data_IF_730757255494
#
_entry.id   IF_730757255494
#
_cell.length_a   1.000
_cell.length_b   1.000
_cell.length_c   1.000
_cell.angle_alpha   90.00
_cell.angle_beta   90.00
_cell.angle_gamma   90.00
#
_symmetry.space_group_name_H-M   'P 1'
#
loop_
_entity.id
_entity.type
_entity.pdbx_description
1 polymer ?
#
# COMPACT_ATOMS: atom_id res chain seq x y z
N UNK A 1 25.97 4.99 19.33
CA UNK A 1 24.78 4.69 17.84
C UNK A 1 23.45 5.20 18.34
N UNK A 2 22.35 5.90 17.28
CA UNK A 2 21.49 6.56 18.13
C UNK A 2 20.74 5.63 17.83
N UNK A 3 19.60 5.70 19.24
CA UNK A 3 18.36 4.40 19.20
C UNK A 3 17.23 4.34 18.14
N UNK A 4 17.36 5.53 17.20
CA UNK A 4 16.27 5.53 16.27
C UNK A 4 17.45 4.69 15.06
N UNK A 5 18.52 4.25 15.02
CA UNK A 5 19.12 3.81 13.93
C UNK A 5 19.24 2.49 14.22
N UNK A 6 19.06 2.03 15.33
CA UNK A 6 18.97 0.48 16.08
C UNK A 6 17.06 -0.05 15.31
N UNK A 7 16.33 0.63 16.17
CA UNK A 7 14.77 0.57 15.67
C UNK A 7 14.69 0.55 14.43
N UNK A 8 15.08 1.28 13.47
CA UNK A 8 14.94 1.85 11.84
C UNK A 8 15.31 -0.27 11.41
N UNK A 9 16.64 -0.30 11.75
CA UNK A 9 17.35 -1.56 10.69
C UNK A 9 16.40 -3.04 11.31
N UNK A 10 15.70 -2.47 12.80
CA UNK A 10 14.75 -3.83 13.29
C UNK A 10 13.49 -3.96 12.40
N UNK A 11 12.86 -2.71 12.41
CA UNK A 11 11.92 -2.58 11.27
C UNK A 11 12.01 -3.21 10.28
N UNK A 12 13.12 -2.89 9.42
CA UNK A 12 13.60 -3.27 8.15
C UNK A 12 13.32 -4.82 8.10
N UNK A 13 14.23 -5.26 8.87
CA UNK A 13 14.40 -7.34 9.20
C UNK A 13 13.01 -7.65 9.46
N UNK A 14 12.32 -6.64 10.14
CA UNK A 14 10.93 -7.34 10.54
C UNK A 14 10.08 -7.38 8.84
N UNK A 15 10.49 -6.37 7.86
CA UNK A 15 9.82 -6.09 6.86
C UNK A 15 9.93 -7.52 5.30
N UNK A 16 11.36 -7.65 5.66
CA UNK A 16 12.32 -8.34 4.47
C UNK A 16 12.21 -9.59 4.76
N UNK A 17 11.76 -10.11 6.23
CA UNK A 17 11.01 -11.51 6.60
C UNK A 17 9.33 -11.33 6.32
N UNK A 18 8.85 -10.48 6.27
CA UNK A 18 7.65 -10.98 5.81
C UNK A 18 7.22 -11.19 4.71
N UNK A 19 8.11 -10.15 3.81
CA UNK A 19 8.36 -10.25 2.11
C UNK A 19 8.32 -11.29 1.85
N UNK A 20 9.27 -12.34 2.34
CA UNK A 20 10.08 -13.77 2.05
C UNK A 20 9.38 -14.38 2.38
N UNK A 21 8.27 -14.39 3.63
CA UNK A 21 7.09 -15.33 4.00
C UNK A 21 6.38 -15.30 2.88
N UNK A 22 5.63 -14.00 2.52
CA UNK A 22 4.59 -13.59 0.91
C UNK A 22 5.04 -14.67 -0.35
N UNK A 23 6.67 -14.58 -0.14
CA UNK A 23 6.90 -14.94 -1.61
C UNK A 23 7.07 -16.76 -1.59
N UNK A 24 8.04 -17.24 -0.85
CA UNK A 24 8.10 -18.74 -0.19
C UNK A 24 6.83 -19.57 -0.10
N UNK A 25 5.52 -18.98 0.74
CA UNK A 25 4.22 -19.57 0.79
C UNK A 25 3.41 -19.59 -0.94
N UNK A 26 4.11 -18.18 -1.87
CA UNK A 26 2.99 -18.29 -3.00
C UNK A 26 1.72 -17.54 -2.21
N UNK A 27 1.68 -17.15 -1.34
CA UNK A 27 0.22 -16.13 -0.48
C UNK A 27 -0.39 -14.89 -1.91
N UNK A 28 0.77 -14.38 -2.44
CA UNK A 28 0.45 -13.61 -3.55
C UNK A 28 -0.77 -13.87 -3.86
N UNK A 29 -0.90 -15.65 -4.13
CA UNK A 29 -1.79 -15.77 -5.69
C UNK A 29 -3.37 -15.79 -4.81
N UNK A 30 -3.33 -15.79 -3.02
CA UNK A 30 -4.48 -15.48 -2.60
C UNK A 30 -5.19 -14.30 -2.47
N UNK A 31 -4.74 -13.49 -2.99
CA UNK A 31 -4.70 -11.95 -2.42
C UNK A 31 -5.86 -11.63 -3.77
N UNK A 32 -6.68 -10.66 -3.70
CA UNK A 32 -7.23 -9.90 -5.17
C UNK A 32 -6.49 -9.15 -6.11
N UNK A 33 -6.96 -9.46 -7.40
CA UNK A 33 -5.68 -8.79 -8.19
C UNK A 33 -6.11 -7.37 -8.34
N UNK A 34 -5.48 -6.27 -8.46
CA UNK A 34 -6.16 -4.68 -9.01
C UNK A 34 -7.23 -4.22 -8.22
N UNK A 35 -7.03 -4.86 -7.25
CA UNK A 35 -7.79 -3.93 -5.89
C UNK A 35 -7.74 -3.41 -5.42
N UNK A 36 -7.78 -2.23 -4.50
CA UNK A 36 -7.74 -2.00 -3.09
C UNK A 36 -7.62 -2.84 -2.30
N UNK A 37 -8.77 -3.70 -1.88
CA UNK A 37 -8.46 -5.12 -0.88
C UNK A 37 -7.11 -5.77 -0.97
N UNK A 38 -6.78 -6.44 -2.56
CA UNK A 38 -5.47 -6.89 -2.71
C UNK A 38 -4.46 -6.39 -2.12
N UNK A 39 -4.20 -4.69 -2.04
CA UNK A 39 -3.10 -4.26 -2.20
C UNK A 39 -3.36 -3.75 -0.17
N UNK A 40 -4.42 -3.78 0.16
CA UNK A 40 -4.75 -3.65 2.10
C UNK A 40 -3.86 -5.13 2.02
N UNK A 41 -4.59 -6.02 1.23
CA UNK A 41 -3.77 -7.51 1.89
C UNK A 41 -2.60 -7.61 2.22
N UNK A 42 -1.41 -6.75 1.09
CA UNK A 42 -0.62 -7.02 0.57
C UNK A 42 0.27 -5.81 2.11
N UNK A 43 -0.10 -4.99 2.45
CA UNK A 43 0.01 -3.64 2.70
C UNK A 43 0.03 -4.67 4.56
N UNK A 44 -1.27 -5.32 4.93
CA UNK A 44 -0.84 -5.74 6.47
C UNK A 44 -0.03 -6.61 6.49
N UNK A 45 -0.60 -7.34 5.41
CA UNK A 45 0.87 -8.55 5.72
C UNK A 45 2.42 -8.11 5.86
N UNK A 46 2.91 -7.10 4.83
CA UNK A 46 4.27 -6.69 5.16
C UNK A 46 4.40 -5.69 6.76
N UNK A 47 3.05 -5.24 6.80
CA UNK A 47 3.41 -3.81 8.20
C UNK A 47 2.72 -4.97 9.23
N UNK A 48 2.39 -5.81 9.41
CA UNK A 48 1.91 -6.06 10.56
C UNK A 48 2.33 -5.88 11.93
N UNK A 49 3.63 -6.09 11.86
CA UNK A 49 4.45 -6.28 12.95
C UNK A 49 5.29 -4.31 12.99
N UNK A 50 5.15 -4.21 12.00
CA UNK A 50 5.81 -2.36 12.24
C UNK A 50 4.79 -1.51 12.46
N UNK A 51 3.80 -1.77 11.88
CA UNK A 51 2.62 -0.67 11.77
C UNK A 51 1.33 -0.90 12.55
N UNK A 52 0.76 -0.67 13.50
CA UNK A 52 -0.93 -0.49 14.05
C UNK A 52 -1.47 -0.66 12.85
N UNK A 53 -1.13 0.89 11.73
CA UNK A 53 -2.40 0.68 11.14
C UNK A 53 -2.18 -0.17 9.79
N UNK A 54 -1.60 -1.39 10.10
CA UNK A 54 -1.21 -1.86 8.69
C UNK A 54 -2.55 -2.22 7.67
N UNK A 55 -2.29 -1.58 6.47
CA UNK A 55 -3.73 -2.14 5.64
C UNK A 55 -4.61 -1.06 5.33
N UNK A 56 -4.91 -0.04 6.38
CA UNK A 56 -6.00 0.91 7.02
C UNK A 56 -6.01 2.05 5.93
N UNK A 57 -7.25 2.90 5.63
CA UNK A 57 -7.40 3.85 4.90
C UNK A 57 -6.85 4.79 6.14
N UNK A 58 -6.03 5.47 5.51
CA UNK A 58 -5.64 6.91 6.42
C UNK A 58 -6.50 7.68 6.47
N UNK A 59 -6.73 8.64 7.66
CA UNK A 59 -7.31 9.56 8.33
C UNK A 59 -7.19 10.57 8.20
N UNK A 60 -5.96 10.63 7.24
CA UNK A 60 -5.24 12.51 7.61
C UNK A 60 -4.52 12.64 6.20
N UNK A 61 -4.95 13.86 5.58
CA UNK A 61 -4.11 14.21 4.21
C UNK A 61 -2.56 14.11 4.47
N UNK A 62 -2.35 14.22 3.31
CA UNK A 62 -0.90 13.74 3.21
C UNK A 62 -0.22 14.39 2.12
N UNK A 63 1.38 15.16 1.98
CA UNK A 63 1.42 15.51 0.90
C UNK A 63 3.38 14.86 0.93
N UNK A 64 4.25 15.24 -0.40
CA UNK A 64 5.33 14.69 -0.56
C UNK A 64 5.77 15.90 -1.56
N UNK A 65 6.85 16.85 -0.96
CA UNK A 65 7.19 17.80 -1.69
C UNK A 65 6.04 18.71 -1.95
N UNK A 66 6.16 19.22 -2.88
CA UNK A 66 4.83 20.29 -3.53
C UNK A 66 3.61 19.62 -4.04
N UNK A 67 3.42 18.06 -3.92
CA UNK A 67 2.00 17.69 -4.48
C UNK A 67 1.53 16.99 -3.34
N UNK A 68 0.27 16.85 -3.07
CA UNK A 68 -0.79 17.22 -2.34
C UNK A 68 -1.63 15.80 -3.09
N UNK A 69 -1.45 14.43 -2.43
CA UNK A 69 -2.04 13.11 -2.23
C UNK A 69 -4.20 13.50 -2.64
N UNK A 70 -4.79 12.72 -2.65
CA UNK A 70 -5.76 12.57 -2.64
C UNK A 70 -6.47 12.85 -1.11
N UNK A 71 -7.63 14.03 -1.27
CA UNK A 71 -8.32 13.93 0.09
C UNK A 71 -8.88 13.23 1.05
N UNK A 72 -8.80 13.41 1.96
CA UNK A 72 -9.28 11.83 2.76
C UNK A 72 -10.75 11.90 2.76
N UNK A 73 -11.37 12.97 2.52
CA UNK A 73 -13.18 13.14 2.18
C UNK A 73 -13.43 11.96 1.39
N UNK A 74 -12.40 11.99 -0.03
CA UNK A 74 -12.69 11.20 -1.31
C UNK A 74 -12.04 10.23 -1.36
N UNK A 75 -11.24 9.52 -0.40
CA UNK A 75 -10.06 8.80 -0.35
C UNK A 75 -11.03 7.24 -0.89
N UNK A 76 -12.17 7.43 -0.64
CA UNK A 76 -12.67 6.11 -0.53
C UNK A 76 -13.29 5.61 -1.45
N UNK A 77 -13.81 6.97 -2.22
CA UNK A 77 -14.85 6.74 -3.18
C UNK A 77 -13.88 7.04 -4.43
N UNK A 78 -12.35 7.48 -4.69
CA UNK A 78 -11.87 7.73 -5.61
C UNK A 78 -11.30 6.08 -5.82
N UNK A 79 -10.94 5.40 -4.47
CA UNK A 79 -10.34 4.26 -4.24
C UNK A 79 -11.49 2.87 -5.09
N UNK A 80 -12.96 3.08 -5.12
CA UNK A 80 -13.74 2.09 -5.47
C UNK A 80 -13.80 2.56 -7.41
N UNK A 81 -13.57 3.92 -7.53
CA UNK A 81 -13.36 4.18 -9.18
C UNK A 81 -12.26 3.71 -9.21
N UNK A 82 -10.68 3.60 -8.36
CA UNK A 82 -9.53 2.66 -9.34
C UNK A 82 -10.10 1.44 -9.27
N UNK A 83 -11.13 0.55 -8.62
CA UNK A 83 -10.93 -0.68 -8.61
C UNK A 83 -11.75 -1.08 -9.95
N UNK A 84 -12.61 -0.03 -10.09
CA UNK A 84 -13.54 -0.49 -11.80
C UNK A 84 -12.68 -0.32 -12.90
N UNK A 85 -10.95 0.56 -13.18
CA UNK A 85 -10.67 1.20 -13.95
C UNK A 85 -9.98 -0.74 -14.73
N UNK A 86 -9.69 -0.10 -16.21
CA UNK A 86 -9.61 -1.59 -16.95
C UNK A 86 -8.12 -1.44 -16.85
N UNK A 87 -7.58 -2.58 -17.14
CA UNK A 87 -5.88 -3.04 -17.02
C UNK A 87 -5.89 -4.51 -17.51
N UNK A 88 -6.12 -4.14 -19.25
CA UNK A 88 -6.09 -5.32 -19.81
C UNK A 88 -5.12 -4.75 -20.64
N UNK A 89 -4.87 -3.73 -20.64
CA UNK A 89 -3.29 -3.39 -21.84
C UNK A 89 -2.27 -2.96 -20.32
N UNK A 90 -1.28 -2.83 -21.18
CA UNK A 90 -0.03 -1.72 -20.60
C UNK A 90 -0.08 -0.68 -20.31
N UNK A 91 -0.85 0.08 -21.32
CA UNK A 91 -1.18 1.52 -20.80
C UNK A 91 -2.46 1.50 -19.91
N UNK A 92 -3.31 1.05 -19.86
CA UNK A 92 -4.60 0.73 -18.63
C UNK A 92 -4.07 0.18 -17.26
N UNK A 93 -2.48 -0.57 -17.47
CA UNK A 93 -2.14 -0.76 -16.06
C UNK A 93 -1.40 0.35 -15.58
N UNK A 94 -0.32 0.84 -16.13
CA UNK A 94 0.26 2.43 -15.74
C UNK A 94 -0.91 3.05 -15.68
N UNK A 95 -1.90 3.40 -16.24
CA UNK A 95 -2.84 4.72 -15.41
C UNK A 95 -3.64 4.40 -14.38
N UNK A 96 -3.76 3.00 -14.34
CA UNK A 96 -4.49 2.42 -12.92
C UNK A 96 -3.33 2.52 -11.40
N UNK A 97 -1.99 2.25 -12.13
CA UNK A 97 -1.20 2.31 -11.12
C UNK A 97 -0.67 3.64 -10.65
N UNK A 98 -0.79 4.98 -11.66
CA UNK A 98 -0.48 6.01 -11.58
C UNK A 98 -2.17 6.64 -10.46
N UNK A 99 -3.32 6.26 -11.04
CA UNK A 99 -4.32 6.63 -10.26
C UNK A 99 -4.50 6.33 -8.64
N UNK A 100 -4.06 5.06 -8.61
CA UNK A 100 -3.54 4.70 -7.04
C UNK A 100 -2.36 5.22 -6.04
N UNK A 101 -1.81 5.50 -7.16
CA UNK A 101 -0.40 6.54 -6.41
C UNK A 101 -1.17 7.91 -6.10
N UNK A 102 -1.96 8.13 -6.72
CA UNK A 102 -2.63 9.67 -6.39
C UNK A 102 -3.15 9.44 -5.29
N UNK A 103 -4.07 8.61 -5.22
CA UNK A 103 -4.91 7.98 -3.79
C UNK A 103 -4.10 7.94 -2.84
N UNK A 104 -2.81 7.12 -2.87
CA UNK A 104 -1.55 7.35 -1.83
C UNK A 104 -2.62 6.23 0.14
N UNK A 105 -3.24 5.53 -0.17
CA UNK A 105 -4.20 5.01 0.24
C UNK A 105 -3.94 4.82 1.94
N UNK A 106 -2.46 4.31 2.56
CA UNK A 106 -1.78 4.40 3.64
C UNK A 106 -1.23 5.60 3.86
N UNK A 107 -0.98 5.26 5.36
CA UNK A 107 -0.13 6.27 6.13
C UNK A 107 1.76 6.10 6.09
#
# INVERSE_FOLDING_TARGET
MNDDFIENDYQISLLVKRLLELWDKNLFDKFELGTFKGLSQIHSYMFKDVFNFNGQIRKVNISKNNFMFCLTRYLEQNLKLVDSMKQNTFDQIIDKYVEMNICHPFR
#
